data_IF_449790256106
#
_entry.id   IF_449790256106
#
_cell.length_a   1.000
_cell.length_b   1.000
_cell.length_c   1.000
_cell.angle_alpha   90.00
_cell.angle_beta   90.00
_cell.angle_gamma   90.00
#
_symmetry.space_group_name_H-M   'P 1'
#
loop_
_entity.id
_entity.type
_entity.pdbx_description
1 polymer ?
#
# COMPACT_ATOMS: atom_id res chain seq x y z
N UNK A 1 8.99 2.95 -1.15
CA UNK A 1 8.03 2.24 -0.06
C UNK A 1 8.67 1.22 0.20
N UNK A 2 8.71 0.18 -0.58
CA UNK A 2 8.67 -1.10 -0.45
C UNK A 2 9.75 -1.78 0.41
N UNK A 3 11.18 -0.89 -0.06
CA UNK A 3 12.83 -0.84 0.70
C UNK A 3 12.93 -0.51 2.22
N UNK A 4 11.60 0.65 2.52
CA UNK A 4 11.32 1.17 3.77
C UNK A 4 10.73 0.24 4.51
N UNK A 5 9.36 -0.07 4.20
CA UNK A 5 8.75 -1.12 4.72
C UNK A 5 9.28 -2.45 5.47
N UNK A 6 10.48 -2.93 4.65
CA UNK A 6 11.14 -4.29 5.29
C UNK A 6 12.59 -3.91 6.54
N UNK A 7 12.82 -2.62 5.87
CA UNK A 7 13.73 -2.15 6.94
C UNK A 7 13.37 -1.59 8.27
N UNK A 8 12.15 -0.97 8.21
CA UNK A 8 11.48 -0.62 9.01
C UNK A 8 9.85 -1.35 9.97
N UNK A 9 10.01 -2.28 9.87
CA UNK A 9 8.64 -3.32 9.91
C UNK A 9 8.08 -2.52 11.45
N UNK A 10 9.05 -2.33 12.11
CA UNK A 10 8.41 -1.15 13.28
C UNK A 10 7.74 -0.14 13.64
N UNK A 11 7.72 0.64 12.04
CA UNK A 11 7.17 1.85 12.08
C UNK A 11 5.57 2.07 12.32
N UNK A 12 5.51 3.43 12.73
CA UNK A 12 4.02 3.77 13.23
C UNK A 12 3.17 4.78 12.77
N UNK A 13 4.08 5.26 11.58
CA UNK A 13 3.63 6.39 10.69
C UNK A 13 4.66 6.33 9.71
N UNK A 14 4.66 6.70 8.37
CA UNK A 14 5.51 6.89 7.12
C UNK A 14 4.31 7.61 6.30
N UNK A 15 5.25 8.40 5.42
CA UNK A 15 5.19 9.04 3.72
C UNK A 15 5.97 9.23 3.30
N UNK A 16 5.87 9.10 1.38
CA UNK A 16 6.76 9.82 0.59
C UNK A 16 6.10 10.27 -0.17
N UNK A 17 6.90 11.60 -0.33
CA UNK A 17 6.55 12.91 -1.36
C UNK A 17 7.21 12.57 -2.63
N UNK A 18 7.38 13.73 -3.52
CA UNK A 18 8.17 13.58 -4.56
C UNK A 18 9.64 14.05 -4.10
N UNK A 19 9.86 14.84 -3.53
CA UNK A 19 11.42 15.43 -3.05
C UNK A 19 11.77 15.17 -1.59
N UNK A 20 10.93 14.47 -0.82
CA UNK A 20 11.55 14.06 0.58
C UNK A 20 10.33 13.03 1.08
N UNK A 21 10.49 12.06 2.31
CA UNK A 21 9.77 11.19 3.25
C UNK A 21 10.03 11.92 4.52
N UNK A 22 8.73 11.27 4.92
CA UNK A 22 8.78 11.16 6.40
C UNK A 22 8.16 9.94 7.13
N UNK A 23 9.06 9.11 8.24
CA UNK A 23 9.07 8.10 9.12
C UNK A 23 9.15 7.68 10.16
N UNK A 24 8.24 7.59 11.22
CA UNK A 24 7.96 7.38 13.00
C UNK A 24 7.86 5.91 12.99
N UNK A 25 9.16 5.68 13.93
CA UNK A 25 9.51 4.37 14.19
C UNK A 25 9.92 4.19 15.50
N UNK A 26 9.27 3.45 16.05
CA UNK A 26 9.96 2.89 17.53
C UNK A 26 11.23 1.78 17.76
N UNK A 27 11.89 2.90 17.86
CA UNK A 27 13.72 2.06 17.94
C UNK A 27 14.28 2.13 19.29
N UNK A 28 15.01 0.98 19.61
CA UNK A 28 15.61 1.27 20.84
C UNK A 28 16.89 1.69 20.94
N UNK A 29 17.89 2.30 19.17
CA UNK A 29 18.77 2.27 18.72
C UNK A 29 18.86 3.82 17.65
N UNK A 30 18.21 4.68 17.56
CA UNK A 30 18.29 5.92 16.69
C UNK A 30 19.48 5.53 15.94
N UNK A 31 20.76 5.75 16.20
CA UNK A 31 21.96 5.75 15.45
C UNK A 31 21.72 4.84 14.47
N UNK A 32 21.57 3.28 15.15
CA UNK A 32 21.34 2.37 13.74
C UNK A 32 20.19 2.87 12.84
N UNK A 33 19.27 3.03 13.41
CA UNK A 33 17.82 3.11 12.55
C UNK A 33 18.38 4.06 11.31
N UNK A 34 19.26 5.40 12.27
CA UNK A 34 19.87 6.16 11.18
C UNK A 34 20.64 6.15 9.98
N UNK A 35 21.69 4.76 10.65
CA UNK A 35 22.64 4.22 9.48
C UNK A 35 21.74 2.96 8.76
N UNK A 36 20.88 2.49 8.79
CA UNK A 36 19.92 1.96 8.26
C UNK A 36 19.18 2.71 7.18
N UNK A 37 18.45 3.60 7.86
CA UNK A 37 18.23 4.52 6.64
C UNK A 37 19.03 5.46 5.65
N UNK A 38 20.48 5.50 5.79
CA UNK A 38 21.03 6.11 5.14
C UNK A 38 21.62 5.39 3.91
N UNK A 39 21.97 3.82 4.59
CA UNK A 39 22.57 2.56 3.73
C UNK A 39 21.34 2.62 2.45
N UNK A 40 19.75 2.47 2.47
CA UNK A 40 18.87 2.47 1.81
C UNK A 40 18.85 3.79 0.50
N UNK A 41 18.76 4.85 1.47
CA UNK A 41 19.41 6.20 0.29
C UNK A 41 20.40 5.99 -0.55
N UNK A 42 21.57 5.54 -0.06
CA UNK A 42 22.63 5.43 -0.85
C UNK A 42 22.44 4.43 -1.96
N UNK A 43 21.72 3.32 -1.73
CA UNK A 43 20.81 2.09 -2.80
C UNK A 43 20.57 2.58 -3.87
N UNK A 44 19.67 3.68 -3.21
CA UNK A 44 18.81 4.34 -4.56
C UNK A 44 19.44 5.13 -5.03
N UNK A 45 20.14 5.87 -4.66
CA UNK A 45 20.72 7.25 -4.86
C UNK A 45 21.95 6.47 -6.54
N UNK A 46 22.64 5.37 -6.25
CA UNK A 46 23.42 4.79 -6.61
C UNK A 46 22.49 3.63 -8.10
N UNK A 47 21.24 3.58 -7.77
CA UNK A 47 20.46 2.70 -8.74
C UNK A 47 19.72 4.01 -9.74
N UNK A 48 19.76 4.60 -9.01
CA UNK A 48 19.15 6.04 -9.84
C UNK A 48 20.29 6.74 -10.71
N UNK A 49 21.39 6.08 -11.05
CA UNK A 49 22.92 6.68 -11.54
C UNK A 49 23.23 8.00 -11.47
N UNK A 50 22.90 8.25 -9.95
CA UNK A 50 23.07 9.97 -9.57
C UNK A 50 23.94 9.95 -8.55
N UNK A 51 24.80 11.15 -8.20
CA UNK A 51 25.64 11.20 -7.20
C UNK A 51 24.78 12.42 -6.30
N UNK A 52 24.67 12.39 -5.19
CA UNK A 52 23.74 13.13 -4.51
C UNK A 52 22.46 13.07 -4.64
N UNK A 53 21.59 11.86 -4.89
CA UNK A 53 20.19 12.57 -4.77
C UNK A 53 19.30 12.74 -3.90
N UNK A 54 19.77 12.23 -2.22
CA UNK A 54 19.69 12.52 -1.27
C UNK A 54 20.52 13.03 0.00
N UNK A 55 20.45 14.36 0.59
CA UNK A 55 20.83 14.65 1.57
C UNK A 55 21.63 14.12 2.36
N UNK A 56 22.54 13.82 3.32
CA UNK A 56 22.39 13.28 4.96
C UNK A 56 21.40 12.91 4.86
N UNK A 57 21.44 11.32 5.61
CA UNK A 57 19.88 11.92 7.22
C UNK A 57 20.48 12.69 8.29
N UNK A 58 19.51 13.44 8.84
CA UNK A 58 19.44 14.01 9.69
C UNK A 58 19.88 13.47 11.06
N UNK A 59 20.03 13.79 12.13
CA UNK A 59 19.95 13.31 13.83
C UNK A 59 18.28 12.72 13.77
N UNK A 60 18.15 11.68 14.63
CA UNK A 60 16.41 11.42 14.83
C UNK A 60 16.13 12.22 15.75
N UNK A 61 15.03 13.07 15.82
CA UNK A 61 14.49 13.55 16.39
C UNK A 61 13.44 12.52 17.71
N UNK A 62 13.63 12.28 18.89
CA UNK A 62 12.75 11.70 19.94
C UNK A 62 11.64 12.57 19.54
N UNK A 63 10.03 12.07 19.63
CA UNK A 63 8.74 11.87 19.41
C UNK A 63 8.21 11.85 20.73
N UNK A 64 7.85 12.20 21.17
CA UNK A 64 7.13 12.29 23.12
C UNK A 64 5.67 11.39 22.50
N UNK A 65 5.55 9.94 23.96
CA UNK A 65 4.97 9.62 23.62
C UNK A 65 3.28 10.60 23.91
N UNK A 66 1.92 10.10 23.64
CA UNK A 66 0.51 10.76 23.91
C UNK A 66 0.34 11.73 22.82
N UNK A 67 -0.16 12.94 22.88
CA UNK A 67 -0.42 14.21 22.50
C UNK A 67 0.85 14.84 21.36
N UNK A 68 1.98 14.40 21.38
CA UNK A 68 3.00 15.01 20.60
C UNK A 68 2.73 13.85 19.36
N UNK A 69 2.88 12.55 19.86
CA UNK A 69 2.65 11.61 19.01
C UNK A 69 1.25 11.23 18.12
N UNK A 70 0.27 12.06 18.61
CA UNK A 70 -0.71 11.81 18.06
C UNK A 70 -0.70 12.82 17.15
N UNK A 71 -0.15 14.07 17.11
CA UNK A 71 0.29 15.14 16.23
C UNK A 71 1.17 14.67 14.69
N UNK A 72 2.09 13.86 15.83
CA UNK A 72 2.94 13.61 14.64
C UNK A 72 2.82 12.88 13.36
N UNK A 73 1.69 11.55 14.06
CA UNK A 73 1.24 10.94 13.36
C UNK A 73 0.26 11.55 12.11
N UNK A 74 -0.25 12.63 12.66
CA UNK A 74 -0.98 13.50 11.84
C UNK A 74 -0.51 14.26 10.81
N UNK A 75 0.51 14.96 11.00
CA UNK A 75 1.62 16.04 10.17
C UNK A 75 2.25 14.51 9.06
N UNK A 76 2.52 13.51 9.13
CA UNK A 76 3.24 12.74 8.39
C UNK A 76 1.52 12.69 7.59
N UNK A 77 0.62 12.07 7.49
CA UNK A 77 -0.51 11.92 6.77
C UNK A 77 -0.84 13.12 6.05
N UNK A 78 -0.91 14.10 6.58
CA UNK A 78 -1.10 15.73 6.00
C UNK A 78 -0.65 15.60 4.97
N UNK A 79 0.83 15.90 4.92
CA UNK A 79 1.99 16.33 4.51
C UNK A 79 1.47 16.16 3.15
N UNK A 80 1.13 15.38 2.10
CA UNK A 80 0.76 15.03 0.97
C UNK A 80 -0.28 16.49 0.47
N UNK A 81 -1.40 17.09 1.57
CA UNK A 81 -2.21 17.59 1.15
C UNK A 81 -1.67 18.65 1.48
N UNK A 82 -0.83 19.65 2.49
CA UNK A 82 -0.42 20.57 2.65
C UNK A 82 1.06 21.11 1.66
N UNK A 83 1.43 19.89 1.01
CA UNK A 83 2.08 20.16 -0.47
C UNK A 83 1.29 20.54 -1.57
N UNK A 84 -0.23 20.64 -1.45
CA UNK A 84 -0.97 20.61 -2.20
C UNK A 84 -1.21 19.33 -3.52
N UNK A 85 -0.11 18.35 -3.35
CA UNK A 85 -0.22 17.36 -4.41
C UNK A 85 -1.81 16.20 -4.32
N UNK A 86 -2.63 16.57 -3.01
CA UNK A 86 -3.75 15.85 -2.61
C UNK A 86 -4.77 16.59 -2.29
N UNK A 87 -5.90 16.57 -2.46
CA UNK A 87 -7.14 17.66 -1.34
C UNK A 87 -7.29 16.63 -0.42
N UNK A 88 -7.00 14.72 -0.58
CA UNK A 88 -7.38 14.07 0.29
C UNK A 88 -6.12 13.51 1.17
N UNK A 89 -6.04 12.83 2.24
CA UNK A 89 -5.43 11.88 2.33
C UNK A 89 -5.16 10.71 1.96
N UNK A 90 -6.48 9.96 1.37
CA UNK A 90 -6.75 8.58 0.88
C UNK A 90 -6.55 8.70 -0.44
N UNK A 91 -6.16 9.66 -0.88
CA UNK A 91 -5.88 10.02 -2.35
C UNK A 91 -4.34 9.95 -2.59
N UNK A 92 -3.51 9.76 -1.55
CA UNK A 92 -2.60 9.38 -1.27
C UNK A 92 -1.66 8.33 -1.18
N UNK A 93 -1.02 7.80 -2.06
CA UNK A 93 -0.94 6.19 -2.20
C UNK A 93 0.67 5.63 -1.27
N UNK A 94 1.22 7.04 -1.02
CA UNK A 94 2.64 6.62 -0.73
C UNK A 94 2.77 6.94 0.87
N UNK A 95 1.88 6.83 1.51
CA UNK A 95 1.58 6.95 3.07
C UNK A 95 1.11 5.75 3.40
N UNK A 96 1.39 5.28 4.88
CA UNK A 96 0.39 4.17 5.99
C UNK A 96 -1.04 4.61 6.09
N UNK A 97 -1.59 5.47 5.30
CA UNK A 97 -3.11 6.21 6.13
C UNK A 97 -4.13 4.79 5.39
N UNK A 98 -3.50 4.62 4.10
CA UNK A 98 -4.31 3.97 3.77
C UNK A 98 -4.74 2.34 4.40
N UNK A 99 -3.59 1.70 4.41
CA UNK A 99 -3.50 0.64 5.27
C UNK A 99 -4.04 0.55 6.70
N UNK A 100 -4.30 1.71 7.52
CA UNK A 100 -5.11 1.80 8.75
C UNK A 100 -6.11 1.86 8.57
N UNK A 101 -6.73 2.21 7.16
CA UNK A 101 -8.39 2.03 7.25
C UNK A 101 -8.75 1.04 6.73
N UNK A 102 -7.85 -0.21 6.47
CA UNK A 102 -8.26 -1.47 5.65
C UNK A 102 -8.10 -1.53 3.87
N UNK A 103 -8.05 -0.13 3.51
CA UNK A 103 -7.93 -0.62 2.22
C UNK A 103 -6.81 -1.14 1.50
N UNK A 104 -5.63 -1.40 2.70
CA UNK A 104 -4.35 -2.31 1.72
C UNK A 104 -4.94 -3.67 2.62
N UNK A 105 -4.48 -5.17 1.69
CA UNK A 105 -4.69 -6.16 2.29
C UNK A 105 -3.10 -6.38 3.34
N UNK A 106 -2.19 -5.94 2.83
CA UNK A 106 -0.79 -6.05 3.65
C UNK A 106 -0.69 -4.68 4.11
N UNK A 107 -0.82 -4.10 5.20
CA UNK A 107 -0.56 -2.89 5.18
C UNK A 107 0.92 -2.83 5.68
N UNK A 108 2.01 -1.56 5.83
CA UNK A 108 2.68 -1.50 6.37
C UNK A 108 2.87 -1.32 8.02
N UNK A 109 1.71 -0.48 8.23
CA UNK A 109 1.46 -0.49 9.74
C UNK A 109 -0.12 -0.73 10.03
N UNK A 110 -0.45 -1.50 11.05
CA UNK A 110 -1.54 -1.74 11.40
C UNK A 110 -2.27 -1.16 12.44
N UNK A 111 -3.46 -1.19 12.68
CA UNK A 111 -4.29 -0.77 13.76
C UNK A 111 -4.31 -0.84 15.06
N UNK A 112 -3.41 -2.05 15.09
CA UNK A 112 -3.42 -3.05 16.38
C UNK A 112 -1.79 -1.81 17.43
N UNK A 113 -0.88 -1.94 16.13
CA UNK A 113 0.15 -1.36 16.30
C UNK A 113 0.38 -0.03 16.89
N UNK A 114 -0.20 0.77 15.77
CA UNK A 114 -1.14 2.38 15.87
C UNK A 114 -1.32 2.52 17.84
N UNK A 115 -2.41 2.03 17.32
CA UNK A 115 -3.37 1.98 18.99
C UNK A 115 -2.71 2.06 20.07
N UNK A 116 -1.91 0.55 20.06
CA UNK A 116 -0.84 0.47 21.44
C UNK A 116 0.35 1.92 21.30
N UNK A 117 0.68 2.19 20.84
CA UNK A 117 1.87 3.19 20.73
C UNK A 117 1.11 4.81 21.10
N UNK A 118 -0.07 4.94 20.54
CA UNK A 118 -0.93 6.21 20.95
C UNK A 118 -1.86 5.85 22.15
N UNK A 119 -1.61 4.32 23.16
CA UNK A 119 -2.43 4.45 23.93
C UNK A 119 -3.79 4.44 23.80
N UNK A 120 -4.56 4.51 23.09
CA UNK A 120 -6.00 4.36 22.50
C UNK A 120 -6.13 2.40 22.29
N UNK A 121 -7.45 2.94 22.16
CA UNK A 121 -8.13 1.76 21.65
C UNK A 121 -7.91 1.69 20.35
N UNK A 122 -7.53 -0.15 19.67
CA UNK A 122 -7.89 -0.23 18.48
C UNK A 122 -9.48 -0.32 17.71
N UNK A 123 -10.01 -0.51 18.16
CA UNK A 123 -11.20 -0.55 17.36
C UNK A 123 -11.94 1.25 17.63
N UNK A 124 -12.17 1.72 16.66
CA UNK A 124 -12.74 3.15 16.52
C UNK A 124 -11.23 3.70 16.23
N UNK A 125 -9.95 3.07 15.88
CA UNK A 125 -8.62 4.33 15.64
C UNK A 125 -9.04 4.67 14.01
N UNK A 126 -9.59 3.89 13.34
CA UNK A 126 -9.16 4.27 11.60
C UNK A 126 -10.09 5.58 11.84
N UNK A 127 -11.50 5.47 12.10
CA UNK A 127 -12.42 6.24 12.07
C UNK A 127 -11.96 7.82 12.80
N UNK A 128 -11.34 7.54 14.18
CA UNK A 128 -10.43 8.57 14.92
C UNK A 128 -9.49 9.30 13.90
N UNK A 129 -8.79 8.15 13.79
CA UNK A 129 -7.29 9.04 12.95
C UNK A 129 -8.02 9.66 11.39
N UNK A 130 -8.67 9.25 10.60
CA UNK A 130 -9.01 9.46 9.23
C UNK A 130 -9.92 11.09 9.84
N UNK A 131 -10.66 11.43 10.65
CA UNK A 131 -11.54 12.31 11.07
C UNK A 131 -10.14 13.30 11.47
N UNK A 132 -9.23 12.92 12.45
CA UNK A 132 -8.56 13.50 12.90
C UNK A 132 -7.78 14.13 11.37
N UNK A 133 -7.28 13.76 10.98
CA UNK A 133 -5.98 13.54 9.44
C UNK A 133 -7.14 14.76 8.69
N UNK A 134 -7.99 14.11 8.07
CA UNK A 134 -9.07 15.08 7.14
C UNK A 134 -9.44 16.38 7.49
N UNK A 135 -9.93 16.21 9.11
CA UNK A 135 -10.39 17.39 9.80
C UNK A 135 -9.50 18.60 9.23
N UNK A 136 -8.64 18.78 8.86
CA UNK A 136 -7.07 19.95 9.91
C UNK A 136 -7.60 20.91 8.52
N UNK A 137 -8.08 22.03 9.30
CA UNK A 137 -8.21 23.21 8.51
C UNK A 137 -7.22 23.99 7.60
N UNK A 138 -5.82 23.85 7.72
CA UNK A 138 -4.73 24.16 7.40
C UNK A 138 -4.86 23.96 6.01
N UNK A 139 -5.47 23.20 5.45
CA UNK A 139 -5.73 22.71 4.33
C UNK A 139 -6.81 22.48 3.16
N UNK A 140 -7.91 23.30 3.97
CA UNK A 140 -8.88 23.63 3.80
C UNK A 140 -9.62 22.68 3.62
N UNK A 141 -9.98 21.84 4.87
CA UNK A 141 -11.22 21.08 5.07
C UNK A 141 -11.93 20.68 6.05
N UNK A 142 -13.47 20.59 6.03
CA UNK A 142 -14.42 19.99 7.25
C UNK A 142 -14.76 18.40 7.66
N UNK A 143 -13.30 17.69 7.24
CA UNK A 143 -13.54 16.34 7.28
C UNK A 143 -13.99 15.54 6.32
N UNK A 144 -13.47 14.42 6.24
CA UNK A 144 -14.17 13.51 4.82
C UNK A 144 -14.67 12.31 5.44
N UNK A 145 -15.59 11.58 4.65
CA UNK A 145 -16.56 10.73 5.32
C UNK A 145 -15.41 8.86 4.72
N UNK A 146 -15.32 8.56 5.70
CA UNK A 146 -14.81 6.73 5.36
C UNK A 146 -15.26 6.18 3.93
N UNK A 147 -14.60 5.72 3.70
CA UNK A 147 -15.01 4.89 2.33
C UNK A 147 -15.76 3.81 2.43
N UNK A 148 -16.88 3.50 1.61
CA UNK A 148 -17.68 2.69 2.32
C UNK A 148 -17.37 1.24 0.92
N UNK A 149 -17.50 0.11 1.05
CA UNK A 149 -17.04 -0.84 0.22
C UNK A 149 -17.94 -1.00 -0.86
N UNK A 150 -17.57 -1.25 -1.52
CA UNK A 150 -18.94 -1.46 -3.58
C UNK A 150 -19.55 -3.08 -2.63
N UNK A 151 -20.64 -2.92 -3.19
CA UNK A 151 -21.93 -3.74 -2.64
C UNK A 151 -21.08 -5.04 -4.04
N UNK A 152 -21.80 -6.13 -3.29
CA UNK A 152 -21.48 -7.04 -4.28
C UNK A 152 -22.92 -7.26 -4.40
N UNK A 153 -22.80 -7.18 -6.36
CA UNK A 153 -23.87 -7.98 -7.54
C UNK A 153 -24.08 -8.73 -8.12
N UNK A 154 -24.66 -9.22 -8.61
CA UNK A 154 -25.36 -10.16 -9.36
C UNK A 154 -24.57 -10.12 -11.14
N UNK A 155 -25.13 -8.53 -10.91
CA UNK A 155 -25.34 -8.27 -12.59
C UNK A 155 -23.81 -7.19 -12.43
N UNK A 156 -23.16 -7.87 -13.52
CA UNK A 156 -21.99 -6.42 -13.87
C UNK A 156 -22.40 -4.72 -13.85
N UNK A 157 -21.67 -3.96 -12.68
CA UNK A 157 -22.13 -2.61 -12.07
C UNK A 157 -20.77 -1.73 -12.69
N UNK A 158 -19.69 -2.32 -11.85
CA UNK A 158 -18.05 -2.20 -11.77
C UNK A 158 -18.02 -2.64 -13.75
N UNK A 159 -16.91 -1.43 -14.68
CA UNK A 159 -16.43 -2.11 -15.57
C UNK A 159 -14.99 -3.17 -15.11
N UNK A 160 -14.43 -3.84 -16.20
CA UNK A 160 -13.56 -4.70 -15.22
C UNK A 160 -12.67 -4.09 -15.36
N UNK A 161 -12.39 -3.13 -16.00
CA UNK A 161 -11.19 -2.12 -15.78
C UNK A 161 -10.76 -1.17 -14.53
N UNK A 162 -12.12 -0.80 -13.99
CA UNK A 162 -12.36 -0.39 -12.63
C UNK A 162 -12.01 -1.46 -11.14
N UNK A 163 -12.98 -2.46 -11.93
CA UNK A 163 -12.38 -3.93 -11.22
C UNK A 163 -11.08 -4.43 -10.82
N UNK A 164 -10.15 -4.07 -11.78
CA UNK A 164 -8.69 -4.09 -12.02
C UNK A 164 -8.25 -3.45 -11.18
N UNK A 165 -8.53 -1.89 -11.51
CA UNK A 165 -6.98 -1.06 -10.87
C UNK A 165 -7.67 -1.16 -8.91
N UNK A 166 -8.88 -1.29 -8.95
CA UNK A 166 -9.26 -1.89 -7.29
C UNK A 166 -8.89 -2.67 -6.53
N UNK A 167 -8.39 -3.82 -7.26
CA UNK A 167 -7.73 -5.05 -6.80
C UNK A 167 -6.19 -4.37 -6.40
N UNK A 168 -5.98 -3.99 -7.67
CA UNK A 168 -4.18 -3.34 -7.62
C UNK A 168 -4.24 -2.72 -6.68
N UNK A 169 -5.25 -1.57 -6.13
CA UNK A 169 -4.71 -0.70 -5.46
C UNK A 169 -4.75 -1.54 -4.04
N UNK A 170 -5.76 -2.24 -3.92
CA UNK A 170 -5.46 -3.20 -2.28
C UNK A 170 -4.38 -3.99 -2.44
N UNK A 171 -3.74 -4.00 -3.57
CA UNK A 171 -2.96 -5.16 -3.17
C UNK A 171 -0.91 -4.94 -3.86
N UNK A 172 -0.52 -3.41 -3.70
CA UNK A 172 0.51 -2.64 -4.27
C UNK A 172 2.15 -3.52 -3.91
N UNK A 173 1.82 -3.94 -2.92
CA UNK A 173 3.12 -4.58 -2.17
C UNK A 173 2.99 -5.96 -2.23
N UNK A 174 1.88 -7.02 -2.80
CA UNK A 174 1.76 -8.45 -2.61
C UNK A 174 2.68 -8.80 -4.21
N UNK A 175 2.92 -10.07 -4.16
CA UNK A 175 2.94 -10.64 -5.50
C UNK A 175 1.85 -10.84 -6.18
N UNK A 176 2.49 -11.04 -7.84
CA UNK A 176 1.53 -10.82 -9.03
C UNK A 176 0.58 -11.80 -8.61
N UNK A 177 0.95 -13.28 -8.42
CA UNK A 177 -0.35 -14.43 -8.31
C UNK A 177 -1.29 -13.57 -7.23
N UNK A 178 -0.89 -13.25 -6.15
CA UNK A 178 -2.32 -12.63 -5.19
C UNK A 178 -2.82 -11.74 -5.72
N UNK A 179 -2.34 -10.34 -6.52
CA UNK A 179 -3.24 -9.70 -7.19
C UNK A 179 -3.93 -10.08 -8.24
N UNK A 180 -3.71 -10.97 -8.43
CA UNK A 180 -4.72 -11.60 -9.92
C UNK A 180 -5.46 -12.68 -9.62
N UNK A 181 -5.09 -13.01 -8.61
CA UNK A 181 -6.56 -14.12 -7.74
C UNK A 181 -7.25 -13.00 -7.27
N UNK A 182 -7.19 -11.94 -6.77
CA UNK A 182 -8.27 -10.77 -6.19
C UNK A 182 -8.58 -10.07 -7.30
N UNK A 183 -8.39 -9.83 -8.13
CA UNK A 183 -8.65 -9.29 -9.97
C UNK A 183 -9.84 -9.96 -10.19
N UNK A 184 -9.53 -11.52 -9.86
CA UNK A 184 -10.69 -12.58 -10.56
C UNK A 184 -11.87 -12.86 -9.51
N UNK A 185 -11.35 -12.53 -7.81
CA UNK A 185 -12.21 -12.57 -6.88
C UNK A 185 -13.26 -11.29 -7.10
N UNK A 186 -12.47 -9.99 -7.07
CA UNK A 186 -13.52 -8.46 -7.04
C UNK A 186 -14.13 -8.60 -8.37
N UNK A 187 -14.33 -9.64 -9.94
CA UNK A 187 -14.98 -9.20 -10.67
C UNK A 187 -15.71 -10.12 -10.63
N UNK A 188 -15.97 -11.63 -9.74
CA UNK A 188 -17.16 -12.24 -9.49
C UNK A 188 -18.07 -11.88 -8.33
N UNK A 189 -17.49 -11.02 -7.61
CA UNK A 189 -18.16 -10.44 -6.65
C UNK A 189 -18.94 -9.20 -7.46
N UNK A 190 -18.79 -8.41 -8.08
CA UNK A 190 -19.49 -7.60 -9.18
C UNK A 190 -20.23 -8.11 -10.23
N UNK A 191 -20.22 -9.41 -10.38
CA UNK A 191 -21.20 -10.21 -11.65
C UNK A 191 -20.70 -10.42 -12.67
N UNK A 192 -19.35 -10.58 -12.82
CA UNK A 192 -18.60 -10.84 -13.89
C UNK A 192 -18.00 -12.16 -13.85
N UNK A 193 -18.44 -12.96 -14.86
CA UNK A 193 -18.56 -14.61 -14.67
C UNK A 193 -17.25 -15.46 -15.56
N UNK A 194 -17.23 -14.62 -17.07
CA UNK A 194 -16.19 -14.70 -18.36
C UNK A 194 -14.52 -14.78 -17.30
N UNK A 195 -14.24 -15.70 -17.37
CA UNK A 195 -12.69 -15.47 -17.39
C UNK A 195 -12.14 -15.16 -17.85
N UNK A 196 -11.88 -14.86 -19.20
CA UNK A 196 -11.33 -14.62 -20.95
C UNK A 196 -11.79 -13.39 -20.75
N UNK A 197 -12.86 -12.97 -20.47
CA UNK A 197 -12.87 -11.16 -20.34
C UNK A 197 -12.18 -11.01 -19.16
N UNK A 198 -11.84 -11.66 -18.11
CA UNK A 198 -11.51 -10.70 -16.60
C UNK A 198 -9.49 -11.47 -16.78
N UNK A 199 -9.18 -11.82 -17.54
CA UNK A 199 -7.66 -12.28 -17.90
C UNK A 199 -7.62 -11.66 -19.14
N UNK A 200 -8.14 -11.16 -20.43
CA UNK A 200 -7.89 -10.21 -21.36
C UNK A 200 -7.78 -8.85 -20.54
N UNK A 201 -8.83 -8.46 -19.70
CA UNK A 201 -8.58 -7.44 -19.63
C UNK A 201 -7.77 -6.62 -18.23
N UNK A 202 -7.78 -7.79 -17.45
CA UNK A 202 -6.24 -7.68 -16.23
C UNK A 202 -4.80 -7.83 -17.13
N UNK A 203 -4.60 -8.11 -18.38
CA UNK A 203 -3.34 -8.48 -18.57
C UNK A 203 -2.64 -10.28 -18.21
N UNK A 204 -3.67 -10.84 -18.24
CA UNK A 204 -2.66 -12.16 -18.01
C UNK A 204 -3.35 -13.10 -18.65
N UNK A 205 -3.35 -14.49 -18.52
CA UNK A 205 -3.71 -15.49 -19.02
C UNK A 205 -5.03 -16.55 -18.83
N UNK A 206 -6.22 -16.56 -19.66
CA UNK A 206 -7.20 -17.10 -19.00
C UNK A 206 -7.06 -18.48 -18.06
N UNK A 207 -6.51 -19.34 -18.42
CA UNK A 207 -5.70 -19.99 -17.90
C UNK A 207 -6.01 -19.77 -15.94
N UNK A 208 -5.17 -18.91 -15.71
CA UNK A 208 -4.66 -18.49 -14.52
C UNK A 208 -6.17 -17.89 -13.95
N UNK A 209 -7.05 -16.92 -14.16
CA UNK A 209 -8.39 -16.84 -14.43
C UNK A 209 -9.18 -18.07 -13.72
N UNK A 210 -8.94 -18.73 -14.33
CA UNK A 210 -9.94 -20.61 -14.10
C UNK A 210 -9.28 -20.97 -12.89
N UNK A 211 -8.15 -21.14 -12.70
CA UNK A 211 -7.32 -21.62 -11.59
C UNK A 211 -7.86 -21.20 -10.54
N UNK A 212 -8.08 -19.77 -10.62
CA UNK A 212 -8.49 -19.19 -9.02
C UNK A 212 -9.87 -19.36 -8.72
N UNK A 213 -10.85 -20.24 -9.41
CA UNK A 213 -12.23 -20.90 -8.39
C UNK A 213 -11.74 -21.81 -7.52
N UNK A 214 -10.68 -22.39 -7.11
CA UNK A 214 -10.83 -23.35 -5.57
C UNK A 214 -10.09 -23.25 -4.82
N UNK A 215 -9.73 -21.70 -4.32
CA UNK A 215 -9.08 -21.01 -3.43
C UNK A 215 -9.76 -21.03 -2.48
N UNK A 216 -9.74 -20.64 -1.02
CA UNK A 216 -10.09 -20.19 0.11
C UNK A 216 -10.18 -18.84 0.04
N UNK A 217 -11.73 -18.12 -0.22
CA UNK A 217 -11.63 -16.94 -0.34
C UNK A 217 -10.78 -16.35 1.02
N UNK A 218 -10.05 -15.54 0.62
CA UNK A 218 -9.38 -14.15 1.39
C UNK A 218 -10.36 -12.81 1.77
N UNK A 219 -11.10 -13.09 3.05
CA UNK A 219 -12.13 -12.29 3.13
C UNK A 219 -11.28 -10.53 3.20
N UNK A 220 -9.95 -10.89 3.57
CA UNK A 220 -9.40 -9.53 4.17
C UNK A 220 -9.36 -8.98 2.81
N UNK A 221 -8.69 -9.80 1.73
CA UNK A 221 -8.60 -9.00 0.37
C UNK A 221 -9.47 -8.63 -0.47
N UNK A 222 -10.49 -9.42 -0.40
CA UNK A 222 -12.20 -8.73 -0.70
C UNK A 222 -12.56 -7.43 -0.30
N UNK A 223 -12.60 -7.20 1.08
CA UNK A 223 -13.01 -6.02 1.90
C UNK A 223 -12.09 -5.36 1.32
N UNK A 224 -10.87 -5.02 1.33
CA UNK A 224 -10.05 -4.07 0.75
C UNK A 224 -9.61 -3.47 -0.36
N UNK A 225 -10.61 -4.44 -1.39
CA UNK A 225 -10.46 -4.25 -2.84
C UNK A 225 -11.91 -3.58 -3.08
N UNK A 226 -12.76 -4.07 -2.27
CA UNK A 226 -14.17 -3.22 -2.73
C UNK A 226 -14.23 -2.43 -1.54
N UNK A 227 -13.46 -1.69 -0.89
CA UNK A 227 -13.31 -0.34 -0.30
C UNK A 227 -12.35 0.22 -1.26
N UNK A 228 -11.64 0.18 -2.24
CA UNK A 228 -10.87 0.64 -3.16
C UNK A 228 -11.89 0.87 -4.22
N UNK A 229 -12.70 -0.42 -4.58
CA UNK A 229 -14.00 -0.03 -6.11
C UNK A 229 -15.27 1.14 -5.45
N UNK A 230 -15.30 0.60 -3.93
CA UNK A 230 -16.82 1.83 -3.61
C UNK A 230 -16.04 3.41 -3.70
N UNK A 231 -14.96 3.83 -3.26
CA UNK A 231 -14.53 5.21 -3.62
C UNK A 231 -13.33 5.40 -4.28
N UNK A 232 -13.17 6.32 -5.09
CA UNK A 232 -12.07 6.89 -5.93
C UNK A 232 -11.19 7.44 -5.74
N UNK A 233 -11.39 8.28 -4.78
CA UNK A 233 -10.05 8.38 -4.05
C UNK A 233 -8.71 7.50 -3.65
N UNK A 234 -9.47 5.89 -3.63
CA UNK A 234 -8.45 5.07 -3.35
C UNK A 234 -8.18 4.45 -4.82
N UNK A 235 -8.28 4.93 -6.19
CA UNK A 235 -8.27 3.71 -7.00
C UNK A 235 -6.22 4.37 -7.49
N UNK A 236 -5.81 3.83 -7.37
CA UNK A 236 -4.15 3.97 -7.83
C UNK A 236 -4.58 5.02 -9.22
N UNK A 237 -3.35 5.91 -9.83
CA UNK A 237 -3.29 5.85 -11.04
C UNK A 237 -3.10 4.88 -12.42
N UNK A 238 -3.16 4.08 -13.14
CA UNK A 238 -3.01 3.26 -14.01
C UNK A 238 -0.86 3.38 -14.62
N UNK A 239 -0.12 4.56 -14.22
CA UNK A 239 1.12 4.52 -14.58
C UNK A 239 1.84 4.39 -13.00
N UNK A 240 1.12 4.20 -11.91
CA UNK A 240 1.56 3.46 -10.64
C UNK A 240 1.33 2.36 -10.62
N UNK A 241 0.28 1.30 -11.02
CA UNK A 241 0.39 0.17 -11.21
C UNK A 241 1.30 -1.10 -11.36
N UNK A 242 1.71 -2.05 -10.56
CA UNK A 242 2.59 -3.12 -11.19
C UNK A 242 2.15 -3.72 -11.98
N UNK A 243 2.49 -3.98 -13.24
CA UNK A 243 1.80 -4.91 -14.47
C UNK A 243 1.75 -6.15 -13.96
N UNK A 244 0.67 -7.13 -14.46
CA UNK A 244 0.52 -8.36 -13.64
C UNK A 244 0.96 -9.00 -14.63
N UNK A 245 1.81 -8.57 -15.49
CA UNK A 245 2.25 -9.49 -17.00
C UNK A 245 1.60 -11.14 -17.02
N UNK A 246 2.15 -11.16 -18.42
CA UNK A 246 2.58 -12.85 -18.45
C UNK A 246 2.66 -13.46 -17.17
N UNK A 247 2.52 -14.72 -17.04
CA UNK A 247 2.97 -15.71 -15.95
C UNK A 247 4.32 -16.13 -16.65
N UNK A 248 5.11 -15.74 -16.17
CA UNK A 248 6.92 -15.86 -16.51
C UNK A 248 6.93 -17.20 -16.37
N UNK A 249 7.21 -18.27 -17.51
CA UNK A 249 7.29 -19.60 -16.82
C UNK A 249 8.61 -19.57 -16.31
N UNK A 250 8.26 -20.55 -14.69
CA UNK A 250 8.97 -20.68 -14.23
C UNK A 250 10.27 -21.18 -14.68
N UNK A 251 11.49 -20.87 -14.26
CA UNK A 251 13.17 -21.65 -15.13
C UNK A 251 13.44 -22.61 -13.79
N UNK A 252 12.23 -23.86 -14.46
CA UNK A 252 12.77 -24.51 -13.63
C UNK A 252 11.62 -25.83 -13.97
N UNK A 253 11.83 -26.57 -14.94
CA UNK A 253 11.29 -27.76 -15.57
C UNK A 253 12.01 -28.33 -16.92
N UNK A 254 13.81 -28.29 -16.72
CA UNK A 254 14.19 -29.09 -17.79
C UNK A 254 15.49 -29.44 -17.14
N UNK A 255 16.01 -30.59 -17.05
CA UNK A 255 16.95 -31.72 -16.96
C UNK A 255 18.51 -30.84 -16.64
N UNK A 256 18.97 -31.34 -15.96
CA UNK A 256 20.21 -31.73 -15.49
C UNK A 256 21.39 -31.04 -16.20
N UNK A 257 22.13 -29.58 -15.24
CA UNK A 257 23.29 -29.18 -15.40
C UNK A 257 23.26 -28.23 -14.32
N UNK A 258 24.49 -29.01 -13.45
CA UNK A 258 25.66 -28.35 -12.95
C UNK A 258 25.58 -26.94 -12.07
N UNK A 259 25.62 -26.28 -10.82
CA UNK A 259 25.46 -25.26 -10.02
C UNK A 259 27.07 -25.53 -9.45
N UNK A 260 27.30 -24.58 -10.58
CA UNK A 260 28.57 -23.51 -10.53
C UNK A 260 28.11 -22.06 -10.19
N UNK A 261 28.14 -21.61 -8.80
CA UNK A 261 28.15 -20.56 -8.04
C UNK A 261 27.80 -19.09 -8.79
N UNK A 262 27.12 -18.40 -8.08
CA UNK A 262 27.40 -16.64 -8.10
C UNK A 262 26.40 -16.43 -6.52
N UNK A 263 27.43 -15.70 -5.95
CA UNK A 263 27.17 -15.01 -4.54
C UNK A 263 27.02 -13.76 -5.24
N UNK A 264 25.89 -12.81 -4.85
CA UNK A 264 25.71 -11.84 -4.89
C UNK A 264 25.95 -10.90 -3.51
N UNK A 265 26.90 -9.91 -3.89
CA UNK A 265 27.20 -8.45 -2.79
C UNK A 265 26.35 -7.83 -2.85
#
# INVERSE_FOLDING_TARGET
MWRLRIAFPEALSACVLPDHFHLITCTPDPPRARGRLSKILAVLTVRAGMRHLFEPVPEPRVVPPGGHLERSVRYVHLNPCRAGLVSDPLSWPWSTHRGLIGAELDPWVTTEALAGALGRPARGLAEWLHAYVSGDSTVAVEGTELPTPALQTEVPRALLGTVRVAALSATPWSPAWRRRKLVVELARHQGWSDADLIARTAGFCARSARRCRTAVRDRVAERAAALCLGDPRLLLPEAWLRPLGPVARWPGASASGTLAGRAFA
#
